data_IF_043113518439
#
_entry.id   IF_043113518439
#
_cell.length_a   1.000
_cell.length_b   1.000
_cell.length_c   1.000
_cell.angle_alpha   90.00
_cell.angle_beta   90.00
_cell.angle_gamma   90.00
#
_symmetry.space_group_name_H-M   'P 1'
#
loop_
_entity.id
_entity.type
_entity.pdbx_description
1 polymer ?
#
# COMPACT_ATOMS: atom_id res chain seq x y z
N UNK A 1 12.31 8.16 -8.95
CA UNK A 1 11.57 7.94 -8.06
C UNK A 1 10.09 8.88 -8.77
N UNK A 2 10.84 10.04 -8.55
CA UNK A 2 9.82 11.61 -9.32
C UNK A 2 9.51 11.43 -10.86
N UNK A 3 9.85 10.33 -11.32
CA UNK A 3 9.59 9.98 -12.84
C UNK A 3 9.06 8.83 -13.39
N UNK A 4 8.44 8.05 -12.07
CA UNK A 4 8.12 6.81 -11.84
C UNK A 4 6.51 7.21 -12.56
N UNK A 5 5.95 7.03 -13.74
CA UNK A 5 4.96 7.31 -14.41
C UNK A 5 4.26 5.97 -14.29
N UNK A 6 4.30 4.99 -13.21
CA UNK A 6 3.43 3.96 -13.25
C UNK A 6 1.76 4.59 -12.90
N UNK A 7 0.98 4.56 -13.60
CA UNK A 7 -0.12 4.53 -13.67
C UNK A 7 -0.71 3.46 -12.84
N UNK A 8 -1.13 3.45 -11.58
CA UNK A 8 -2.00 2.93 -10.70
C UNK A 8 -3.29 3.31 -11.10
N UNK A 9 -4.31 2.49 -11.91
CA UNK A 9 -5.61 2.48 -11.61
C UNK A 9 -6.58 1.10 -11.05
N UNK A 10 -7.72 1.87 -10.40
CA UNK A 10 -8.25 0.72 -9.64
C UNK A 10 -9.81 0.51 -10.52
N UNK A 11 -10.34 -0.69 -10.74
CA UNK A 11 -11.79 -0.96 -11.07
C UNK A 11 -12.21 -1.50 -9.88
N UNK A 12 -13.75 -0.89 -9.75
CA UNK A 12 -14.38 -1.93 -9.05
C UNK A 12 -15.84 -2.46 -9.84
N UNK A 13 -16.05 -3.58 -9.39
CA UNK A 13 -17.40 -4.21 -10.31
C UNK A 13 -19.04 -2.85 -9.97
N UNK A 14 -19.48 -3.07 -11.20
CA UNK A 14 -20.71 -1.68 -11.32
C UNK A 14 -21.55 -2.38 -10.31
N UNK A 15 -22.16 -3.60 -10.22
CA UNK A 15 -23.05 -4.03 -9.65
C UNK A 15 -23.25 -4.81 -8.23
N UNK A 16 -21.68 -4.60 -7.51
CA UNK A 16 -21.43 -5.28 -6.71
C UNK A 16 -21.00 -3.72 -5.84
N UNK A 17 -21.73 -3.11 -4.67
CA UNK A 17 -21.31 -2.31 -3.69
C UNK A 17 -20.49 -2.71 -2.46
N UNK A 18 -20.19 -4.07 -2.09
CA UNK A 18 -19.47 -4.04 -0.88
C UNK A 18 -18.01 -4.81 -1.63
N UNK A 19 -17.17 -3.93 -1.34
CA UNK A 19 -15.37 -4.60 -1.89
C UNK A 19 -15.53 -5.85 -1.13
N UNK A 20 -16.12 -6.28 0.08
CA UNK A 20 -15.62 -7.72 0.60
C UNK A 20 -16.08 -9.18 -0.38
N UNK A 21 -17.09 -8.79 -1.03
CA UNK A 21 -17.76 -9.60 -2.09
C UNK A 21 -17.53 -9.54 -3.24
N UNK A 22 -16.49 -8.69 -3.76
CA UNK A 22 -15.92 -8.17 -4.62
C UNK A 22 -14.57 -7.47 -5.14
N UNK A 23 -13.55 -7.71 -4.66
CA UNK A 23 -12.41 -6.94 -3.95
C UNK A 23 -12.37 -5.93 -5.09
N UNK A 24 -11.89 -4.54 -5.22
CA UNK A 24 -11.51 -3.65 -6.01
C UNK A 24 -10.12 -4.40 -6.50
N UNK A 25 -9.97 -4.38 -8.19
CA UNK A 25 -8.34 -4.74 -9.07
C UNK A 25 -8.24 -3.54 -9.20
N UNK A 26 -6.38 -3.59 -9.09
CA UNK A 26 -5.42 -2.69 -8.68
C UNK A 26 -4.37 -3.15 -9.83
N UNK A 27 -4.76 -2.04 -11.03
CA UNK A 27 -3.92 -2.21 -12.56
C UNK A 27 -3.15 -1.24 -12.16
N UNK A 28 -1.75 -1.82 -12.25
CA UNK A 28 -0.51 -1.12 -12.27
C UNK A 28 -0.10 -1.01 -13.68
N UNK A 29 0.44 0.15 -14.48
CA UNK A 29 0.93 -0.16 -15.85
C UNK A 29 2.26 0.94 -15.58
N UNK A 30 3.06 0.39 -16.90
CA UNK A 30 4.39 1.94 -17.43
C UNK A 30 5.29 1.20 -15.99
N UNK A 31 5.71 -0.24 -14.95
CA UNK A 31 6.68 0.19 -14.45
C UNK A 31 7.60 -0.85 -15.19
N UNK A 32 8.54 -0.52 -14.98
CA UNK A 32 9.82 -0.92 -15.39
C UNK A 32 9.94 -2.33 -15.16
N UNK A 33 10.28 -3.09 -16.49
CA UNK A 33 10.59 -4.76 -16.32
C UNK A 33 11.55 -5.36 -15.63
N UNK A 34 10.83 -6.59 -14.22
CA UNK A 34 11.89 -7.17 -13.29
C UNK A 34 13.44 -6.89 -14.08
N UNK A 35 14.08 -7.59 -15.29
CA UNK A 35 14.94 -7.58 -15.91
C UNK A 35 15.63 -6.50 -16.21
N UNK A 36 15.21 -5.84 -16.28
CA UNK A 36 15.80 -4.18 -16.60
C UNK A 36 16.20 -3.49 -15.22
N UNK A 37 15.21 -3.63 -13.98
CA UNK A 37 15.52 -3.32 -12.70
C UNK A 37 16.84 -4.05 -12.47
N UNK A 38 16.85 -5.60 -12.28
CA UNK A 38 17.55 -6.36 -11.75
C UNK A 38 19.47 -5.67 -12.08
N UNK A 39 19.43 -5.41 -13.54
CA UNK A 39 21.17 -4.87 -13.93
C UNK A 39 21.62 -3.61 -13.13
N UNK A 40 20.47 -2.93 -12.51
CA UNK A 40 20.66 -1.69 -11.75
C UNK A 40 20.52 -2.09 -10.38
N UNK A 41 20.45 -3.23 -10.16
CA UNK A 41 20.01 -3.55 -8.37
C UNK A 41 18.80 -2.05 -8.43
N UNK A 42 17.67 -1.91 -9.03
CA UNK A 42 16.82 -1.04 -8.15
C UNK A 42 15.45 -1.95 -7.74
N UNK A 43 15.25 -1.05 -7.06
CA UNK A 43 13.70 -1.48 -6.33
C UNK A 43 12.35 -1.87 -6.88
N UNK A 44 12.24 -3.02 -7.21
CA UNK A 44 10.86 -3.57 -7.97
C UNK A 44 9.54 -4.27 -7.38
N UNK A 45 9.24 -3.39 -6.53
CA UNK A 45 8.20 -4.19 -5.24
C UNK A 45 7.08 -4.96 -5.88
N UNK A 46 6.59 -4.69 -7.25
CA UNK A 46 5.16 -4.78 -7.64
C UNK A 46 6.18 -6.24 -8.74
N UNK A 47 7.15 -6.25 -9.56
CA UNK A 47 7.68 -7.11 -9.86
C UNK A 47 8.10 -8.68 -8.93
N UNK A 48 8.48 -7.84 -7.90
CA UNK A 48 9.35 -9.23 -6.87
C UNK A 48 7.92 -9.29 -6.38
N UNK A 49 6.75 -8.89 -6.27
CA UNK A 49 5.55 -9.73 -5.81
C UNK A 49 5.03 -10.73 -6.79
N UNK A 50 5.04 -10.40 -7.64
CA UNK A 50 4.06 -11.21 -8.74
C UNK A 50 5.53 -12.29 -9.34
N UNK A 51 6.68 -12.02 -9.29
CA UNK A 51 7.84 -12.95 -9.73
C UNK A 51 7.37 -14.32 -8.92
N UNK A 52 7.57 -13.90 -7.20
CA UNK A 52 7.39 -15.12 -6.25
C UNK A 52 6.94 -15.43 -5.55
N UNK A 53 5.14 -15.00 -5.76
CA UNK A 53 4.10 -15.33 -5.53
C UNK A 53 2.77 -15.42 -6.55
N UNK A 54 3.07 -14.93 -7.74
CA UNK A 54 2.41 -15.03 -9.18
C UNK A 54 0.73 -14.01 -8.79
N UNK A 55 0.05 -14.21 -9.61
CA UNK A 55 -1.32 -13.23 -9.47
C UNK A 55 -2.41 -13.78 -8.04
N UNK A 56 -1.89 -12.88 -7.38
CA UNK A 56 -2.92 -12.98 -6.14
C UNK A 56 -3.13 -11.82 -5.46
N UNK A 57 -4.25 -12.24 -4.19
CA UNK A 57 -4.18 -10.50 -3.25
C UNK A 57 -3.05 -10.28 -2.76
N UNK A 58 -2.59 -9.19 -2.70
CA UNK A 58 -1.39 -8.10 -2.17
C UNK A 58 -1.62 -7.67 -0.64
N UNK A 59 -2.41 -6.90 -1.20
CA UNK A 59 -3.20 -6.59 0.57
C UNK A 59 -4.48 -6.86 1.00
N UNK A 60 -5.17 -6.31 2.29
CA UNK A 60 -6.22 -5.96 2.42
C UNK A 60 -6.42 -4.87 3.60
N UNK A 61 -7.32 -3.71 2.89
CA UNK A 61 -7.16 -2.33 3.51
C UNK A 61 -9.09 -2.60 4.48
N UNK A 62 -8.17 -1.99 5.61
CA UNK A 62 -9.07 -1.65 6.86
C UNK A 62 -9.33 -0.37 6.73
N UNK A 63 -10.56 -0.18 6.71
CA UNK A 63 -11.37 1.30 6.43
C UNK A 63 -11.37 1.60 8.16
N UNK A 64 -10.67 2.54 8.81
CA UNK A 64 -10.78 3.27 10.28
C UNK A 64 -11.80 4.64 9.57
N UNK A 65 -12.87 4.72 10.81
CA UNK A 65 -13.88 5.76 10.40
C UNK A 65 -13.07 6.97 10.79
N UNK A 66 -13.89 7.93 9.44
CA UNK A 66 -13.38 9.08 10.01
C UNK A 66 -13.60 10.30 11.38
N UNK A 67 -12.57 10.64 11.70
CA UNK A 67 -12.91 11.54 12.99
C UNK A 67 -11.74 11.06 14.07
N UNK A 68 -11.79 11.73 15.17
CA UNK A 68 -10.92 12.32 16.02
C UNK A 68 -10.83 11.36 17.81
N UNK A 69 -9.81 10.91 18.21
CA UNK A 69 -9.39 10.67 19.56
C UNK A 69 -8.61 11.31 20.30
N UNK A 70 -9.33 12.34 21.57
CA UNK A 70 -7.62 13.16 21.92
C UNK A 70 -7.16 13.88 20.89
N UNK A 71 -8.11 14.76 19.89
CA UNK A 71 -7.32 15.62 18.97
C UNK A 71 -6.19 14.33 17.83
N UNK A 72 -5.89 13.13 17.97
CA UNK A 72 -5.50 12.17 17.49
C UNK A 72 -6.63 11.59 16.61
N UNK A 73 -5.98 11.72 14.62
CA UNK A 73 -7.01 11.17 13.93
C UNK A 73 -6.94 9.65 14.28
N UNK A 74 -8.34 8.58 14.34
CA UNK A 74 -8.17 7.96 14.12
C UNK A 74 -7.44 7.00 13.86
N UNK A 75 -6.96 6.45 12.76
CA UNK A 75 -5.79 5.72 11.76
C UNK A 75 -4.45 6.18 12.65
N UNK A 76 -4.51 7.06 13.40
CA UNK A 76 -2.80 7.52 13.78
C UNK A 76 -2.96 6.66 15.32
N UNK A 77 -4.14 7.02 15.67
CA UNK A 77 -4.64 6.00 17.18
C UNK A 77 -4.65 4.54 16.96
N UNK A 78 -5.33 3.73 16.08
CA UNK A 78 -5.32 2.61 15.58
C UNK A 78 -3.85 2.01 15.55
N UNK A 79 -3.15 2.66 14.71
CA UNK A 79 -1.51 2.68 14.29
C UNK A 79 -0.78 2.51 15.61
N UNK A 80 -0.76 3.42 16.45
CA UNK A 80 0.12 3.70 17.48
C UNK A 80 -0.36 2.43 18.38
N UNK A 81 -1.86 1.51 18.64
CA UNK A 81 -1.88 0.77 19.43
C UNK A 81 -1.60 -0.62 19.04
N UNK A 82 -1.61 -0.68 17.58
CA UNK A 82 -1.35 -1.94 17.22
C UNK A 82 0.38 -1.70 16.95
N UNK A 83 1.02 -0.81 17.22
CA UNK A 83 2.16 -0.65 17.62
C UNK A 83 2.94 -1.54 18.40
N UNK A 84 2.03 -0.88 20.00
CA UNK A 84 2.31 -1.17 21.51
C UNK A 84 1.88 -2.94 21.16
N UNK A 85 1.21 -3.38 20.63
CA UNK A 85 1.26 -4.72 20.65
C UNK A 85 1.65 -5.44 19.63
N UNK A 86 2.40 -5.05 18.98
CA UNK A 86 4.24 -5.53 18.46
C UNK A 86 3.78 -5.94 16.94
N UNK A 87 2.60 -4.96 15.68
CA UNK A 87 2.57 -4.98 14.42
C UNK A 87 3.32 -4.18 13.94
N UNK A 88 4.04 -4.42 13.20
CA UNK A 88 5.59 -3.79 12.36
C UNK A 88 4.42 -3.21 10.88
N UNK A 89 5.03 -2.12 10.83
CA UNK A 89 4.82 -1.19 10.02
C UNK A 89 5.57 -0.61 8.97
N UNK A 90 5.75 -0.55 7.37
CA UNK A 90 6.22 -0.47 6.79
C UNK A 90 7.26 0.95 6.50
N UNK A 91 6.48 2.07 7.12
CA UNK A 91 6.76 3.37 7.26
C UNK A 91 5.77 4.14 8.69
N UNK A 92 5.95 5.25 8.58
CA UNK A 92 4.94 6.34 9.41
C UNK A 92 3.77 6.10 8.46
N UNK A 93 2.60 7.30 8.99
CA UNK A 93 1.15 7.33 8.33
C UNK A 93 1.51 8.26 7.02
N UNK A 94 0.83 7.97 6.46
CA UNK A 94 1.31 8.89 5.30
C UNK A 94 0.13 9.49 4.56
N UNK A 95 0.06 11.15 4.56
CA UNK A 95 -1.44 11.46 3.77
C UNK A 95 -1.61 12.53 5.21
N UNK A 96 -2.64 13.17 4.96
CA UNK A 96 -3.05 14.47 5.77
C UNK A 96 -4.45 14.61 5.77
N UNK A 97 -5.25 14.70 6.96
CA UNK A 97 -6.67 15.16 6.90
C UNK A 97 -6.77 16.52 7.70
N UNK A 98 -7.11 17.41 7.06
CA UNK A 98 -7.35 18.70 7.52
C UNK A 98 -8.60 18.77 6.92
N UNK A 99 -9.00 20.32 6.17
CA UNK A 99 -10.76 21.04 6.20
C UNK A 99 -11.00 20.23 4.75
N UNK A 100 -10.17 19.82 4.08
CA UNK A 100 -10.69 19.54 2.74
C UNK A 100 -11.00 17.61 2.35
N UNK A 101 -11.18 17.02 1.36
CA UNK A 101 -10.96 15.91 0.82
C UNK A 101 -10.08 15.33 1.03
N UNK A 102 -9.54 14.08 1.65
CA UNK A 102 -8.16 13.34 1.33
C UNK A 102 -8.05 12.24 2.30
N UNK A 103 -7.27 11.84 2.24
CA UNK A 103 -6.96 10.11 3.35
C UNK A 103 -5.46 9.90 3.66
N UNK A 104 -5.69 9.64 5.00
CA UNK A 104 -4.37 8.79 5.72
C UNK A 104 -4.21 7.28 5.57
N UNK A 105 -2.90 7.06 5.16
CA UNK A 105 -2.82 5.64 5.34
C UNK A 105 -1.30 4.91 5.63
N UNK A 106 -1.53 3.87 5.70
CA UNK A 106 -0.09 2.75 6.26
C UNK A 106 -0.57 1.54 6.02
N UNK A 107 1.08 0.74 5.12
CA UNK A 107 0.80 -0.72 5.25
C UNK A 107 1.73 -1.14 6.32
N UNK A 108 0.82 -2.35 6.85
CA UNK A 108 1.66 -2.89 7.92
C UNK A 108 2.73 -4.05 6.93
N UNK A 109 3.97 -4.36 7.75
CA UNK A 109 5.03 -5.58 6.73
C UNK A 109 4.16 -6.89 6.65
N UNK A 110 4.49 -7.55 5.30
CA UNK A 110 3.54 -9.09 4.97
C UNK A 110 3.52 -9.68 6.56
N UNK A 111 2.62 -10.18 6.69
CA UNK A 111 2.07 -11.28 7.74
C UNK A 111 2.87 -12.61 7.25
N UNK A 112 3.82 -13.48 8.63
CA UNK A 112 4.32 -14.21 8.03
C UNK A 112 3.81 -15.23 8.15
N UNK A 113 2.47 -15.40 8.14
CA UNK A 113 1.29 -16.68 7.89
C UNK A 113 0.70 -16.45 6.43
N UNK A 114 0.46 -15.47 6.36
CA UNK A 114 -0.35 -14.94 4.97
C UNK A 114 0.22 -14.21 4.12
N UNK A 115 1.83 -13.43 4.44
CA UNK A 115 2.37 -13.04 3.17
C UNK A 115 1.52 -11.59 2.94
N UNK A 116 0.08 -11.63 3.67
CA UNK A 116 -0.51 -10.64 3.42
C UNK A 116 0.15 -9.40 3.61
N UNK A 117 0.19 -8.11 3.17
CA UNK A 117 0.00 -6.99 3.69
C UNK A 117 -1.61 -6.37 4.51
N UNK A 118 -1.41 -5.59 5.62
CA UNK A 118 -2.96 -5.08 5.99
C UNK A 118 -2.64 -3.73 5.60
N UNK A 119 -3.14 -3.00 4.68
CA UNK A 119 -3.47 -1.63 4.91
C UNK A 119 -4.43 -0.77 6.10
N UNK A 120 -4.31 0.03 6.67
CA UNK A 120 -5.31 0.59 7.65
C UNK A 120 -5.44 2.14 6.90
N UNK A 121 -6.83 2.68 6.43
CA UNK A 121 -6.86 3.92 5.83
C UNK A 121 -7.83 4.72 6.42
N UNK A 122 -8.20 5.61 7.10
CA UNK A 122 -8.82 6.53 7.16
C UNK A 122 -9.07 7.96 5.89
N UNK A 123 -10.26 7.90 5.54
CA UNK A 123 -10.45 8.91 4.50
C UNK A 123 -11.36 9.77 5.13
N UNK A 124 -11.17 10.87 4.60
CA UNK A 124 -11.25 12.02 5.40
C UNK A 124 -12.47 12.61 4.60
N UNK A 125 -13.58 14.00 5.26
CA UNK A 125 -13.88 15.08 4.86
C UNK A 125 -14.70 13.97 3.36
N UNK A 126 -15.17 13.15 3.32
CA UNK A 126 -15.63 12.43 1.91
C UNK A 126 -15.30 11.96 0.98
N UNK A 127 -13.86 11.83 1.20
CA UNK A 127 -12.87 11.80 0.18
C UNK A 127 -13.29 10.12 -0.82
N UNK A 128 -13.70 9.74 -1.71
CA UNK A 128 -14.19 8.69 -2.30
C UNK A 128 -12.90 7.69 -2.90
N UNK A 129 -12.18 8.35 -3.26
CA UNK A 129 -10.97 7.94 -4.01
C UNK A 129 -10.03 6.52 -3.37
N UNK A 130 -8.86 6.00 -3.63
CA UNK A 130 -8.35 5.09 -2.93
C UNK A 130 -6.83 5.92 -2.33
N UNK A 131 -6.19 6.67 -3.40
CA UNK A 131 -4.96 7.12 -2.96
C UNK A 131 -4.79 8.68 -3.92
N UNK A 132 -3.84 9.14 -3.44
CA UNK A 132 -3.23 10.79 -3.48
C UNK A 132 -2.13 10.36 -4.18
N UNK A 133 -1.84 10.86 -5.04
CA UNK A 133 -0.42 10.63 -5.95
C UNK A 133 1.07 10.79 -5.02
N UNK A 134 0.80 11.52 -4.36
CA UNK A 134 1.69 11.69 -3.07
C UNK A 134 2.20 10.32 -2.11
N UNK A 135 0.93 10.31 -1.90
CA UNK A 135 0.64 9.01 -0.75
C UNK A 135 1.40 7.46 -1.64
N UNK A 136 1.06 7.53 -3.03
CA UNK A 136 1.38 6.19 -3.96
C UNK A 136 3.22 6.30 -3.96
N UNK A 137 3.49 7.30 -4.31
CA UNK A 137 4.56 7.46 -4.28
C UNK A 137 5.63 6.81 -2.64
N UNK A 138 4.99 7.70 -1.78
CA UNK A 138 5.44 7.21 -0.61
C UNK A 138 5.44 5.64 0.28
N UNK A 139 4.29 5.23 -0.56
CA UNK A 139 4.25 3.74 0.25
C UNK A 139 4.94 2.77 -0.88
N UNK A 140 4.92 3.09 -2.09
CA UNK A 140 5.67 2.16 -2.87
C UNK A 140 7.19 2.24 -3.06
N UNK A 141 7.73 3.26 -2.61
CA UNK A 141 9.27 3.73 -1.90
C UNK A 141 9.03 3.00 -0.28
N UNK A 142 8.62 2.81 0.56
CA UNK A 142 8.85 2.08 1.39
C UNK A 142 8.33 0.97 1.57
N UNK A 143 7.61 0.44 0.42
CA UNK A 143 7.86 -1.00 0.38
C UNK A 143 9.31 -1.33 -0.14
N UNK A 144 9.60 -0.57 -1.28
CA UNK A 144 10.65 -1.31 -2.14
C UNK A 144 11.55 -0.71 -1.31
N UNK A 145 12.28 -0.23 -0.12
CA UNK A 145 13.30 -0.59 0.79
C UNK A 145 13.09 -2.02 1.99
N UNK A 146 11.74 -2.02 2.39
CA UNK A 146 11.45 -2.59 3.10
C UNK A 146 11.14 -4.27 3.06
N UNK A 147 10.59 -4.08 1.61
CA UNK A 147 10.02 -5.83 1.25
C UNK A 147 11.23 -6.25 0.11
N UNK A 148 12.11 -5.74 0.19
CA UNK A 148 13.60 -6.19 -0.83
C UNK A 148 13.87 -7.30 -0.67
N UNK A 149 13.19 -8.39 -1.47
CA UNK A 149 13.76 -9.86 -2.11
C UNK A 149 15.20 -9.70 -2.35
N UNK A 150 15.90 -10.22 -1.43
CA UNK A 150 17.42 -10.90 -1.76
C UNK A 150 17.54 -11.71 -3.40
N UNK A 151 17.13 -10.84 -3.91
CA UNK A 151 18.06 -11.68 -5.77
C UNK A 151 19.04 -12.78 -5.39
N UNK A 152 18.90 -14.07 -5.60
CA UNK A 152 19.66 -15.13 -5.60
C UNK A 152 20.51 -14.63 -7.19
N UNK A 153 21.64 -14.08 -6.74
CA UNK A 153 22.79 -14.14 -7.94
C UNK A 153 23.10 -15.27 -8.57
N UNK A 154 22.10 -15.80 -10.00
CA UNK A 154 21.79 -16.06 -11.06
C UNK A 154 23.48 -16.94 -11.62
N UNK A 155 24.29 -15.59 -11.39
CA UNK A 155 25.63 -15.72 -12.09
C UNK A 155 27.11 -15.40 -11.05
N UNK A 156 27.00 -15.93 -9.97
CA UNK A 156 28.71 -16.70 -9.16
C UNK A 156 29.15 -17.54 -10.23
#
# INVERSE_FOLDING_TARGET
>A
ITEMNSSTNVTRHPDVPDDKLSPARVFTANNTPAIVNSFENLPMPTEDFVRNFGRRMHHIAYEVGDGDINEMKNVDFVVSELTKLGTPFLADVVGECKDEPNLKQIFSKSSPYSLLITEYVERCHGYEGFFTRDNVAALTAAAGASERFEHGQVFD
#
